data_IF_438923746188
#
_entry.id   IF_438923746188
#
_cell.length_a   1.000
_cell.length_b   1.000
_cell.length_c   1.000
_cell.angle_alpha   90.00
_cell.angle_beta   90.00
_cell.angle_gamma   90.00
#
_symmetry.space_group_name_H-M   'P 1'
#
loop_
_entity.id
_entity.type
_entity.pdbx_description
1 polymer ?
#
# COMPACT_ATOMS: atom_id res chain seq x y z
N UNK A 1 5.51 -20.88 28.84
CA UNK A 1 5.84 -21.48 27.51
C UNK A 1 5.33 -20.94 26.63
N UNK A 2 6.10 -20.65 25.49
CA UNK A 2 5.10 -19.61 24.45
C UNK A 2 4.15 -19.90 23.74
N UNK A 3 3.02 -19.42 23.35
CA UNK A 3 1.86 -19.88 22.96
C UNK A 3 2.02 -19.19 21.46
N UNK A 4 1.33 -19.69 20.23
CA UNK A 4 0.92 -19.56 18.96
C UNK A 4 -0.28 -18.80 19.06
N UNK A 5 -0.85 -17.80 18.14
CA UNK A 5 -2.04 -17.31 17.76
C UNK A 5 -2.75 -18.10 17.26
N UNK A 6 -3.49 -18.60 17.67
CA UNK A 6 -4.45 -20.24 16.89
C UNK A 6 -5.36 -19.58 15.30
N UNK A 7 -5.53 -18.43 15.58
CA UNK A 7 -6.13 -17.64 14.39
C UNK A 7 -5.37 -18.08 13.11
N UNK A 8 -3.76 -18.58 12.97
CA UNK A 8 -3.15 -18.31 12.15
C UNK A 8 -3.24 -20.08 11.60
N UNK A 9 -4.06 -21.05 12.33
CA UNK A 9 -4.13 -22.51 11.77
C UNK A 9 -5.76 -22.07 11.17
N UNK A 10 -6.26 -20.79 10.99
CA UNK A 10 -7.72 -21.14 10.19
C UNK A 10 -7.62 -20.31 8.53
N UNK A 11 -6.09 -20.07 8.80
CA UNK A 11 -5.73 -19.28 7.26
C UNK A 11 -5.58 -20.78 6.25
N UNK A 12 -6.43 -20.25 5.23
CA UNK A 12 -6.18 -21.22 4.09
C UNK A 12 -4.88 -21.06 3.60
N UNK A 13 -4.01 -22.38 3.34
CA UNK A 13 -3.11 -22.57 2.30
C UNK A 13 -3.21 -21.40 0.90
N UNK A 14 -3.95 -21.03 0.59
CA UNK A 14 -4.21 -20.10 -0.75
C UNK A 14 -3.87 -18.69 -0.91
N UNK A 15 -2.31 -18.93 -1.16
CA UNK A 15 -1.47 -17.58 -1.75
C UNK A 15 -1.86 -18.12 -3.46
N UNK A 16 -3.08 -17.73 -4.19
CA UNK A 16 -3.50 -17.64 -5.08
C UNK A 16 -2.17 -17.35 -6.03
N UNK A 17 -1.03 -16.22 -5.77
CA UNK A 17 -0.53 -15.43 -6.38
C UNK A 17 0.77 -16.01 -6.21
N UNK A 18 1.28 -16.72 -4.78
CA UNK A 18 2.64 -18.08 -5.10
C UNK A 18 2.19 -19.16 -5.65
N UNK A 19 1.19 -19.40 -6.08
CA UNK A 19 0.78 -20.58 -6.60
C UNK A 19 0.94 -19.99 -8.33
N UNK A 20 0.34 -19.19 -8.90
CA UNK A 20 0.67 -18.29 -10.01
C UNK A 20 2.39 -18.37 -10.00
N UNK A 21 3.16 -17.61 -9.44
CA UNK A 21 4.61 -17.81 -9.05
C UNK A 21 5.09 -19.12 -9.50
N UNK A 22 4.83 -19.88 -8.43
CA UNK A 22 5.42 -21.44 -8.84
C UNK A 22 5.16 -21.95 -10.10
N UNK A 23 3.94 -21.83 -10.63
CA UNK A 23 3.52 -22.10 -12.79
C UNK A 23 4.37 -21.11 -13.48
N UNK A 24 4.31 -20.00 -13.22
CA UNK A 24 5.22 -19.43 -14.54
C UNK A 24 6.77 -19.96 -14.37
N UNK A 25 7.15 -20.08 -13.29
CA UNK A 25 8.65 -20.22 -12.91
C UNK A 25 8.90 -21.73 -13.65
N UNK A 26 8.09 -22.93 -12.78
CA UNK A 26 8.71 -24.16 -13.42
C UNK A 26 8.09 -24.15 -15.42
N UNK A 27 7.15 -22.81 -15.43
CA UNK A 27 6.97 -23.10 -17.09
C UNK A 27 8.11 -22.38 -18.23
N UNK A 28 8.36 -21.14 -17.37
CA UNK A 28 9.84 -20.34 -17.74
C UNK A 28 11.10 -21.46 -18.16
N UNK A 29 11.70 -22.24 -16.81
CA UNK A 29 12.45 -23.27 -17.13
C UNK A 29 12.16 -24.11 -17.83
N UNK A 30 11.33 -25.03 -18.13
CA UNK A 30 10.89 -25.67 -19.24
C UNK A 30 10.87 -25.04 -20.46
N UNK A 31 10.51 -23.93 -20.81
CA UNK A 31 10.32 -23.49 -22.17
C UNK A 31 11.31 -22.27 -22.09
N UNK A 32 13.11 -22.29 -21.79
CA UNK A 32 13.67 -21.00 -22.64
C UNK A 32 13.70 -20.00 -23.52
N UNK A 33 12.95 -20.86 -24.63
CA UNK A 33 13.09 -20.26 -26.28
C UNK A 33 11.72 -19.68 -26.06
N UNK A 34 10.83 -19.48 -24.89
CA UNK A 34 9.64 -18.86 -25.22
C UNK A 34 9.64 -17.06 -24.47
N UNK A 35 9.04 -16.62 -24.61
CA UNK A 35 9.27 -15.28 -24.11
C UNK A 35 7.75 -15.41 -23.46
N UNK A 36 7.65 -15.15 -22.17
CA UNK A 36 6.21 -15.17 -21.42
C UNK A 36 5.52 -13.24 -21.18
N UNK A 37 4.42 -13.62 -21.92
CA UNK A 37 4.27 -12.09 -21.24
C UNK A 37 2.98 -12.15 -20.04
N UNK A 38 3.35 -11.62 -19.12
CA UNK A 38 2.52 -11.65 -17.77
C UNK A 38 1.87 -10.59 -17.72
N UNK A 39 0.16 -10.94 -17.70
CA UNK A 39 -1.14 -9.97 -17.53
C UNK A 39 -1.83 -10.40 -16.28
N UNK A 40 -1.30 -11.12 -15.33
CA UNK A 40 -1.43 -11.36 -14.07
C UNK A 40 -1.79 -11.08 -12.98
N UNK A 41 -0.97 -10.65 -11.54
CA UNK A 41 -0.81 -9.67 -10.60
C UNK A 41 -0.31 -8.23 -11.63
N UNK A 42 1.11 -8.48 -12.54
CA UNK A 42 1.59 -7.36 -12.72
C UNK A 42 2.38 -6.45 -11.73
N UNK A 43 3.56 -5.80 -12.16
CA UNK A 43 3.81 -4.76 -11.53
C UNK A 43 4.18 -3.70 -12.67
N UNK A 44 4.13 -2.40 -12.24
CA UNK A 44 4.28 -1.38 -13.09
C UNK A 44 4.76 -1.38 -13.93
N UNK A 45 5.16 -0.47 -14.88
CA UNK A 45 5.56 -0.99 -16.39
C UNK A 45 6.55 0.43 -16.95
N UNK A 46 6.01 1.58 -16.11
CA UNK A 46 6.60 2.81 -16.47
C UNK A 46 7.32 3.22 -14.77
N UNK A 47 8.22 4.35 -15.46
CA UNK A 47 8.76 4.77 -14.58
C UNK A 47 7.85 6.06 -14.07
N UNK A 48 8.56 6.51 -12.37
CA UNK A 48 7.83 7.93 -11.97
C UNK A 48 7.76 9.11 -13.11
N UNK A 49 6.47 9.80 -12.81
CA UNK A 49 6.67 11.35 -13.58
C UNK A 49 7.81 11.48 -12.96
N UNK A 50 8.13 12.53 -13.94
CA UNK A 50 9.33 13.64 -13.61
C UNK A 50 9.15 14.79 -12.41
N UNK A 51 7.81 15.32 -12.20
CA UNK A 51 7.46 16.09 -11.30
C UNK A 51 7.61 15.11 -9.61
N UNK A 52 7.41 13.81 -9.96
CA UNK A 52 7.29 13.08 -8.34
C UNK A 52 9.07 12.76 -8.51
N UNK A 53 9.77 12.62 -9.49
CA UNK A 53 11.12 12.31 -9.23
C UNK A 53 11.85 13.69 -8.84
N UNK A 54 11.15 15.08 -8.98
CA UNK A 54 11.68 16.47 -9.13
C UNK A 54 11.30 16.73 -7.48
N UNK A 55 10.53 16.40 -7.18
CA UNK A 55 9.96 16.43 -5.75
C UNK A 55 10.65 15.72 -4.47
N UNK A 56 10.99 14.77 -5.03
CA UNK A 56 11.86 13.80 -4.47
C UNK A 56 13.09 14.05 -4.29
N UNK A 57 13.61 14.38 -4.98
CA UNK A 57 14.94 15.59 -5.04
C UNK A 57 15.14 16.69 -4.21
N UNK A 58 14.04 17.23 -4.21
CA UNK A 58 14.13 18.59 -3.44
C UNK A 58 13.97 18.09 -1.86
N UNK A 59 12.91 17.21 -1.63
CA UNK A 59 12.99 16.89 -0.26
C UNK A 59 14.15 15.94 0.41
N UNK A 60 14.88 15.03 -0.76
CA UNK A 60 16.26 15.04 0.30
C UNK A 60 17.27 15.37 -0.20
N UNK A 61 17.31 16.96 -0.51
CA UNK A 61 18.26 18.37 -0.43
C UNK A 61 17.75 18.24 0.87
N UNK A 62 16.97 19.01 1.03
CA UNK A 62 16.30 19.62 2.46
C UNK A 62 16.55 18.94 3.49
N UNK A 63 16.40 17.32 3.62
CA UNK A 63 17.03 16.32 4.11
C UNK A 63 18.31 16.64 4.48
N UNK A 64 19.11 16.71 3.63
CA UNK A 64 20.88 16.83 3.61
C UNK A 64 21.11 17.79 4.52
N UNK A 65 20.67 18.83 4.67
CA UNK A 65 20.58 20.42 5.24
C UNK A 65 20.69 20.47 6.51
N UNK A 66 21.79 20.68 7.47
CA UNK A 66 20.99 21.03 8.95
C UNK A 66 20.29 21.45 9.15
N UNK A 67 20.22 23.08 8.33
CA UNK A 67 19.45 24.16 8.68
C UNK A 67 17.61 24.01 8.21
N UNK A 68 17.50 22.54 7.58
CA UNK A 68 16.25 22.26 6.89
C UNK A 68 15.88 21.23 7.21
N UNK A 69 16.74 20.54 7.73
CA UNK A 69 16.22 18.63 8.71
C UNK A 69 14.81 18.82 9.20
N UNK A 70 14.38 17.94 9.13
CA UNK A 70 13.50 17.27 9.82
C UNK A 70 13.13 16.19 10.41
N UNK A 71 13.02 16.25 11.45
CA UNK A 71 12.81 14.92 12.72
C UNK A 71 11.90 14.08 12.37
N UNK A 72 11.31 13.09 13.01
CA UNK A 72 9.84 12.58 13.11
C UNK A 72 8.72 13.89 12.35
N UNK A 73 7.88 13.33 11.28
CA UNK A 73 7.06 13.62 10.99
C UNK A 73 5.58 13.75 11.96
N UNK A 74 4.84 14.54 11.59
CA UNK A 74 3.22 13.80 12.21
C UNK A 74 3.02 13.10 11.90
N UNK A 75 2.12 12.27 13.14
CA UNK A 75 2.00 10.93 12.89
C UNK A 75 0.25 10.99 11.92
N UNK A 76 -0.16 11.56 11.60
CA UNK A 76 -1.57 11.53 10.69
C UNK A 76 -1.05 11.62 9.16
N UNK A 77 0.28 12.80 8.98
CA UNK A 77 0.75 12.89 8.06
C UNK A 77 1.13 14.17 7.74
N UNK A 78 1.68 15.13 6.68
CA UNK A 78 2.10 16.52 6.85
C UNK A 78 0.89 17.32 6.25
N UNK A 79 0.54 18.76 6.98
CA UNK A 79 -0.22 19.12 6.34
C UNK A 79 -0.54 19.53 4.94
N UNK A 80 0.55 19.74 4.32
CA UNK A 80 0.41 20.31 2.72
C UNK A 80 0.06 18.86 1.69
N UNK A 81 0.27 17.96 2.45
CA UNK A 81 -0.30 16.66 2.08
C UNK A 81 -2.02 16.27 2.05
N UNK A 82 -2.40 16.36 3.39
CA UNK A 82 -3.36 16.13 4.05
C UNK A 82 -4.41 17.01 3.22
N UNK A 83 -4.21 18.63 3.36
CA UNK A 83 -4.89 19.72 2.30
C UNK A 83 -4.81 18.96 0.70
N UNK A 84 -3.79 18.74 0.25
CA UNK A 84 -3.85 18.79 -1.16
C UNK A 84 -4.96 17.04 -1.07
N UNK A 85 -5.24 16.39 -0.77
CA UNK A 85 -6.09 15.51 -1.15
C UNK A 85 -7.20 15.27 -0.68
N UNK A 86 -7.69 16.50 0.63
CA UNK A 86 -9.04 16.83 1.18
C UNK A 86 -9.45 17.73 -0.58
N UNK A 87 -8.82 18.64 -0.97
CA UNK A 87 -9.18 19.68 -1.77
C UNK A 87 -9.19 19.18 -3.22
N UNK A 88 -8.66 18.22 -3.57
CA UNK A 88 -8.42 17.43 -4.82
C UNK A 88 -9.20 16.12 -5.20
N UNK A 89 -9.14 15.38 -4.08
CA UNK A 89 -9.78 13.81 -4.24
C UNK A 89 -10.77 13.68 -3.79
N UNK A 90 -11.35 15.03 -2.93
CA UNK A 90 -13.06 14.83 -1.91
C UNK A 90 -13.35 15.69 -2.78
N UNK A 91 -12.89 17.48 -1.95
CA UNK A 91 -14.12 18.07 -2.45
C UNK A 91 -14.64 18.53 -3.45
N UNK A 92 -13.54 18.65 -4.17
CA UNK A 92 -13.98 18.81 -5.73
C UNK A 92 -14.49 18.12 -6.37
N UNK A 93 -14.98 17.04 -5.95
CA UNK A 93 -15.60 16.08 -6.07
C UNK A 93 -16.70 16.23 -5.44
N UNK A 94 -17.14 16.97 -4.66
CA UNK A 94 -18.30 17.21 -4.18
C UNK A 94 -18.69 16.61 -2.56
N UNK A 95 -17.29 16.01 -2.41
CA UNK A 95 -17.46 15.41 -0.98
C UNK A 95 -16.64 16.35 0.22
N UNK A 96 -17.41 16.27 1.33
CA UNK A 96 -16.97 17.15 1.99
C UNK A 96 -16.08 16.65 3.41
N UNK A 97 -15.14 16.16 2.56
CA UNK A 97 -13.86 15.28 3.79
C UNK A 97 -12.83 16.89 4.16
N UNK A 98 -12.50 16.64 5.45
CA UNK A 98 -11.76 17.68 5.74
C UNK A 98 -10.14 17.13 5.82
N UNK A 99 -9.07 18.05 6.12
CA UNK A 99 -7.86 17.74 6.25
C UNK A 99 -7.39 16.55 7.48
N UNK A 100 -8.21 17.18 8.90
CA UNK A 100 -8.17 16.50 9.54
C UNK A 100 -8.82 14.80 10.01
N UNK A 101 -9.97 14.06 8.82
CA UNK A 101 -10.13 13.17 8.06
C UNK A 101 -9.34 12.04 7.42
N UNK A 102 -7.80 12.67 6.85
CA UNK A 102 -7.43 12.16 6.56
C UNK A 102 -5.92 11.97 6.88
N UNK A 103 -5.77 10.43 6.88
CA UNK A 103 -4.39 9.49 7.52
C UNK A 103 -3.63 9.12 6.82
N UNK A 104 -2.57 9.76 6.45
CA UNK A 104 -1.16 9.41 5.36
C UNK A 104 -0.55 8.32 6.07
N UNK A 105 -0.52 6.81 5.12
CA UNK A 105 -0.05 5.67 5.73
C UNK A 105 1.31 5.41 4.33
N UNK A 106 1.98 4.27 4.78
CA UNK A 106 3.10 3.61 3.90
C UNK A 106 1.42 3.04 2.98
N UNK A 107 1.33 2.76 2.98
CA UNK A 107 0.13 2.20 1.96
C UNK A 107 -1.10 1.17 2.51
N UNK A 108 -2.21 0.95 0.91
CA UNK A 108 -3.71 0.19 1.78
C UNK A 108 -3.43 -0.89 2.12
N UNK A 109 -2.22 -1.45 1.76
CA UNK A 109 -2.45 -3.16 2.63
C UNK A 109 -1.96 -3.03 4.25
N UNK A 110 -1.44 -1.93 4.40
CA UNK A 110 -0.52 -1.84 5.92
C UNK A 110 -1.94 -1.40 6.46
N UNK A 111 -2.84 -0.71 6.06
CA UNK A 111 -4.27 0.18 6.72
C UNK A 111 -5.02 -0.73 6.69
N UNK A 112 -5.03 -1.67 5.84
CA UNK A 112 -6.54 -2.99 5.49
C UNK A 112 -5.68 -3.72 6.40
N UNK A 113 -4.95 -4.14 6.64
CA UNK A 113 -4.39 -5.18 7.71
C UNK A 113 -4.73 -4.50 9.11
N UNK A 114 -4.72 -3.41 9.53
CA UNK A 114 -4.10 -2.35 11.11
C UNK A 114 -5.81 -1.93 11.46
N UNK A 115 -6.52 -1.84 10.40
CA UNK A 115 -7.58 -1.14 10.66
C UNK A 115 -8.67 -2.37 11.43
N UNK A 116 -8.53 -3.35 11.23
CA UNK A 116 -9.12 -4.62 11.92
C UNK A 116 -8.85 -4.43 13.81
N UNK A 117 -7.57 -4.39 13.88
CA UNK A 117 -6.99 -4.05 15.36
C UNK A 117 -7.94 -3.05 16.23
N UNK A 118 -8.52 -1.84 15.34
CA UNK A 118 -9.36 -1.05 16.69
C UNK A 118 -10.89 -1.54 16.66
N UNK A 119 -11.26 -2.76 15.90
CA UNK A 119 -12.27 -3.36 16.45
C UNK A 119 -12.04 -5.22 17.49
N UNK A 120 -13.35 -5.14 18.37
CA UNK A 120 -13.83 -6.26 18.25
C UNK A 120 -13.72 -7.26 18.03
N UNK A 121 -12.56 -8.91 18.78
CA UNK A 121 -12.86 -9.66 17.92
C UNK A 121 -13.85 -10.95 17.88
N UNK A 122 -15.24 -10.06 18.04
CA UNK A 122 -16.71 -10.58 18.15
C UNK A 122 -17.59 -10.19 17.04
N UNK A 123 -17.00 -9.27 16.30
CA UNK A 123 -17.78 -8.84 15.37
C UNK A 123 -18.06 -9.69 14.18
N UNK A 124 -18.80 -9.28 13.22
CA UNK A 124 -18.87 -10.23 11.99
C UNK A 124 -18.61 -9.30 10.55
N UNK A 125 -17.85 -9.74 9.95
CA UNK A 125 -17.73 -8.95 8.66
C UNK A 125 -18.14 -8.93 7.39
N UNK A 126 -18.46 -8.37 6.66
CA UNK A 126 -19.12 -8.50 5.38
C UNK A 126 -17.99 -8.05 4.43
N UNK A 127 -17.73 -9.20 3.57
CA UNK A 127 -16.82 -8.96 1.88
C UNK A 127 -17.49 -9.23 0.80
N UNK A 128 -17.48 -8.46 -0.03
CA UNK A 128 -17.90 -8.89 -1.40
C UNK A 128 -17.21 -10.05 -1.99
N UNK A 129 -18.15 -10.60 -2.60
CA UNK A 129 -17.65 -11.76 -3.13
C UNK A 129 -17.78 -11.88 -4.92
N UNK A 130 -16.99 -11.81 -5.66
CA UNK A 130 -15.70 -11.93 -5.35
C UNK A 130 -14.92 -10.17 -4.80
N UNK A 131 -14.00 -10.01 -4.34
CA UNK A 131 -13.18 -8.99 -3.81
C UNK A 131 -12.01 -8.65 -4.51
#
# INVERSE_FOLDING_TARGET
MIRINENYKKLQASYLFSNIAKKVAAFTEANPDKNIIKLGIGDVTKPLPAACVKALHTATDEMAASESFRGYGPEQGYDFLREAIAKNDFQDRGANVTADEIFVSDGAKCDTANIQELFASDITVAVPDPV
#
